data_IF_863520052381
#
_entry.id   IF_863520052381
#
_cell.length_a   1.000
_cell.length_b   1.000
_cell.length_c   1.000
_cell.angle_alpha   90.00
_cell.angle_beta   90.00
_cell.angle_gamma   90.00
#
_symmetry.space_group_name_H-M   'P 1'
#
loop_
_entity.id
_entity.type
_entity.pdbx_description
1 polymer ?
#
# COMPACT_ATOMS: atom_id res chain seq x y z
N UNK A 1 -7.17 19.19 5.58
CA UNK A 1 -7.57 17.48 5.70
C UNK A 1 -6.36 16.64 5.85
N UNK A 2 -6.75 15.85 6.66
CA UNK A 2 -5.82 15.05 7.06
C UNK A 2 -5.58 13.34 6.84
N UNK A 3 -4.76 12.69 6.05
CA UNK A 3 -4.72 11.54 5.29
C UNK A 3 -4.19 10.56 6.51
N UNK A 4 -4.60 9.45 7.13
CA UNK A 4 -4.25 8.94 7.47
C UNK A 4 -4.19 7.59 7.01
N UNK A 5 -2.72 6.38 7.01
CA UNK A 5 -2.37 5.17 6.75
C UNK A 5 -2.46 4.26 7.89
N UNK A 6 -2.97 3.08 7.66
CA UNK A 6 -2.85 2.19 8.25
C UNK A 6 -3.22 0.76 7.66
N UNK A 7 -2.35 -0.11 8.53
CA UNK A 7 -2.10 -1.53 8.36
C UNK A 7 -3.39 -2.52 8.34
N UNK A 8 -4.66 -2.21 8.97
CA UNK A 8 -5.92 -2.69 9.05
C UNK A 8 -5.03 -4.24 9.08
N UNK A 9 -4.65 -4.83 10.16
CA UNK A 9 -3.72 -5.66 10.72
C UNK A 9 -4.98 -6.64 10.96
N UNK A 10 -5.03 -8.03 10.61
CA UNK A 10 -5.72 -8.93 10.68
C UNK A 10 -5.36 -10.51 11.80
N UNK A 11 -3.81 -10.12 11.51
CA UNK A 11 -2.97 -11.41 11.83
C UNK A 11 -2.30 -11.06 12.69
N UNK A 12 -1.16 -12.04 13.66
CA UNK A 12 -0.28 -11.50 14.56
C UNK A 12 1.05 -11.45 13.40
N UNK A 13 1.17 -11.45 12.74
CA UNK A 13 2.24 -11.65 11.55
C UNK A 13 2.52 -10.43 11.74
N UNK A 14 4.13 -10.07 11.79
CA UNK A 14 4.70 -8.84 12.08
C UNK A 14 5.13 -7.90 10.68
N UNK A 15 5.17 -8.94 9.78
CA UNK A 15 5.23 -8.30 8.79
C UNK A 15 3.97 -7.98 8.02
N UNK A 16 3.03 -8.13 8.41
CA UNK A 16 1.20 -7.45 8.38
C UNK A 16 1.46 -6.04 9.13
N UNK A 17 2.21 -5.93 10.79
CA UNK A 17 1.73 -4.46 11.33
C UNK A 17 2.89 -3.64 10.86
N UNK A 18 2.35 -2.78 10.40
CA UNK A 18 3.23 -0.89 10.00
C UNK A 18 3.42 -1.37 8.37
N UNK A 19 2.96 -2.62 8.08
CA UNK A 19 2.89 -2.45 6.18
C UNK A 19 2.26 -0.78 5.68
N UNK A 20 1.86 -0.06 6.93
CA UNK A 20 1.43 1.30 6.41
C UNK A 20 0.79 1.88 7.54
N UNK A 21 1.72 3.13 7.73
CA UNK A 21 1.94 4.02 9.04
C UNK A 21 2.05 5.42 8.66
N UNK A 22 2.12 5.99 9.96
CA UNK A 22 2.21 7.26 9.68
C UNK A 22 3.11 7.78 10.78
N UNK A 23 3.46 9.31 10.38
CA UNK A 23 4.35 10.02 11.46
C UNK A 23 3.73 10.83 12.42
N UNK A 24 3.87 11.28 13.54
CA UNK A 24 3.16 12.48 14.19
C UNK A 24 3.91 12.99 15.02
N UNK A 25 4.00 14.03 14.90
CA UNK A 25 4.72 15.27 15.54
C UNK A 25 3.95 15.23 17.07
N UNK A 26 4.50 14.71 18.07
CA UNK A 26 3.37 15.03 19.38
C UNK A 26 4.83 15.95 20.59
N UNK A 27 4.01 16.04 21.26
CA UNK A 27 4.75 16.99 22.40
C UNK A 27 4.63 15.84 23.25
N UNK A 28 3.69 15.18 23.80
CA UNK A 28 3.13 13.93 24.85
C UNK A 28 2.86 13.05 24.11
N UNK A 29 3.17 11.45 23.97
CA UNK A 29 2.78 10.08 23.66
C UNK A 29 1.52 9.72 24.67
N UNK A 30 0.04 10.31 24.21
CA UNK A 30 -1.06 9.96 24.96
C UNK A 30 -2.26 10.18 24.04
N UNK A 31 -3.28 9.17 24.39
CA UNK A 31 -4.44 9.43 23.67
C UNK A 31 -4.74 11.16 23.23
N UNK A 32 -4.54 11.32 24.19
CA UNK A 32 -5.18 13.40 23.90
C UNK A 32 -4.64 13.69 23.34
N UNK A 33 -2.93 13.41 23.11
CA UNK A 33 -1.96 14.24 21.92
C UNK A 33 -2.18 14.04 20.65
N UNK A 34 -2.52 12.30 20.31
CA UNK A 34 -2.94 11.50 18.70
C UNK A 34 -4.29 12.53 18.71
N UNK A 35 -5.18 12.45 18.47
CA UNK A 35 -6.33 12.77 18.53
C UNK A 35 -6.66 14.38 18.00
N UNK A 36 -5.61 15.36 18.92
CA UNK A 36 -5.37 16.68 18.76
C UNK A 36 -4.14 16.83 17.81
N UNK A 37 -3.35 16.40 17.03
CA UNK A 37 -2.36 16.22 16.28
C UNK A 37 -3.37 16.23 14.97
N UNK A 38 -4.12 14.93 14.48
CA UNK A 38 -4.87 14.92 13.62
C UNK A 38 -5.44 15.88 12.74
N UNK A 39 -6.14 16.77 13.61
CA UNK A 39 -6.67 17.72 12.68
C UNK A 39 -5.88 18.99 12.26
N UNK A 40 -5.28 19.22 13.64
CA UNK A 40 -4.39 20.22 13.51
C UNK A 40 -2.72 20.03 12.49
N UNK A 41 -2.86 19.37 11.74
CA UNK A 41 -1.98 18.50 10.65
C UNK A 41 -0.73 18.58 10.55
N UNK A 42 -0.54 17.80 12.19
CA UNK A 42 0.72 17.24 12.76
C UNK A 42 1.36 16.22 12.26
N UNK A 43 0.97 16.00 11.31
CA UNK A 43 1.31 14.42 10.24
C UNK A 43 2.15 14.87 9.66
N UNK A 44 3.81 13.90 10.11
CA UNK A 44 4.70 14.51 9.58
C UNK A 44 4.69 14.20 7.96
N UNK A 45 4.85 12.54 7.59
CA UNK A 45 5.00 11.88 6.66
C UNK A 45 3.91 10.33 6.95
N UNK A 46 3.21 10.04 5.62
CA UNK A 46 2.75 8.39 5.84
C UNK A 46 3.42 7.59 4.95
N UNK A 47 3.67 6.46 5.46
CA UNK A 47 4.35 5.20 4.93
C UNK A 47 3.17 4.44 4.54
N UNK A 48 3.32 4.16 3.12
CA UNK A 48 2.15 3.09 2.44
C UNK A 48 2.36 2.57 1.07
N UNK A 49 1.71 1.49 1.70
CA UNK A 49 1.78 0.34 0.15
C UNK A 49 1.70 1.41 -1.63
N UNK A 50 1.93 0.62 -2.24
CA UNK A 50 2.41 1.13 -3.87
C UNK A 50 0.83 0.52 -4.10
N UNK A 51 -0.10 1.76 -4.45
CA UNK A 51 -1.58 1.21 -5.02
C UNK A 51 -1.31 0.11 -5.91
N UNK A 52 -0.47 0.46 -6.83
CA UNK A 52 -0.60 -0.22 -8.25
C UNK A 52 -0.21 -1.47 -8.22
N UNK A 53 0.65 -1.75 -7.01
CA UNK A 53 0.68 -3.51 -6.92
C UNK A 53 -0.25 -4.28 -6.07
N UNK A 54 -1.66 -3.64 -5.89
CA UNK A 54 -2.83 -4.20 -5.50
C UNK A 54 -3.45 -5.02 -6.40
N UNK A 55 -3.47 -6.23 -6.08
CA UNK A 55 -4.73 -6.90 -7.06
C UNK A 55 -6.02 -6.23 -7.89
N UNK A 56 -6.33 -5.09 -7.57
CA UNK A 56 -7.76 -4.39 -7.89
C UNK A 56 -7.03 -3.32 -8.32
N UNK A 57 -6.27 -2.98 -8.81
CA UNK A 57 -5.80 -1.95 -9.11
C UNK A 57 -6.01 -0.93 -10.32
N UNK A 58 -6.04 -2.17 -11.35
CA UNK A 58 -6.51 -2.07 -12.88
C UNK A 58 -7.41 -3.01 -13.39
N UNK A 59 -8.54 -2.44 -14.11
CA UNK A 59 -9.18 -3.19 -14.76
C UNK A 59 -8.81 -4.46 -15.54
N UNK A 60 -9.85 -5.59 -14.98
CA UNK A 60 -9.36 -7.18 -15.24
C UNK A 60 -10.40 -7.72 -15.25
N UNK A 61 -10.20 -9.00 -15.85
CA UNK A 61 -11.38 -10.54 -15.18
C UNK A 61 -10.83 -10.72 -14.29
N UNK A 62 -11.72 -11.04 -13.17
CA UNK A 62 -11.49 -11.55 -11.77
C UNK A 62 -10.52 -12.71 -11.61
N UNK A 63 -10.68 -13.88 -12.81
CA UNK A 63 -9.92 -15.22 -12.59
C UNK A 63 -8.52 -14.97 -12.99
N UNK A 64 -7.91 -13.82 -13.87
CA UNK A 64 -6.68 -13.65 -14.22
C UNK A 64 -6.05 -12.85 -13.14
N UNK A 65 -6.36 -12.03 -12.38
CA UNK A 65 -5.51 -11.19 -11.09
C UNK A 65 -5.38 -11.86 -10.39
N UNK A 66 -5.10 -13.11 -10.17
CA UNK A 66 -3.56 -14.34 -9.48
C UNK A 66 -2.76 -14.82 -10.14
N UNK A 67 -2.77 -14.26 -11.34
CA UNK A 67 -1.64 -14.87 -11.98
C UNK A 67 -1.00 -13.85 -12.97
N UNK A 68 0.21 -14.24 -12.82
CA UNK A 68 1.57 -12.63 -12.85
C UNK A 68 1.10 -12.32 -14.52
N UNK A 69 0.37 -10.87 -14.42
CA UNK A 69 0.54 -9.69 -15.77
C UNK A 69 0.56 -10.45 -17.33
N UNK A 70 -0.86 -10.49 -17.47
CA UNK A 70 -0.69 -9.93 -19.03
C UNK A 70 -2.42 -9.70 -19.70
N UNK A 71 -3.09 -10.12 -19.04
CA UNK A 71 -4.83 -9.92 -19.86
C UNK A 71 -6.00 -8.68 -19.55
N UNK A 72 -4.85 -7.48 -20.16
CA UNK A 72 -5.71 -6.16 -20.66
C UNK A 72 -5.79 -5.21 -19.48
N UNK A 73 -4.73 -4.78 -19.35
CA UNK A 73 -5.29 -3.03 -18.20
C UNK A 73 -5.58 -2.17 -19.30
N UNK A 74 -6.73 -1.92 -19.08
CA UNK A 74 -7.31 -1.15 -19.90
C UNK A 74 -7.06 0.24 -19.23
N UNK A 75 -6.94 1.44 -19.85
CA UNK A 75 -6.67 2.88 -19.58
C UNK A 75 -8.18 3.46 -19.16
N UNK A 76 -7.46 4.40 -18.16
CA UNK A 76 -8.84 4.94 -17.36
C UNK A 76 -9.70 6.01 -17.92
N UNK A 77 -9.90 6.47 -19.32
CA UNK A 77 -10.18 6.78 -20.33
C UNK A 77 -11.28 6.82 -21.29
N UNK A 78 -11.52 5.17 -20.77
CA UNK A 78 -12.51 4.60 -21.21
C UNK A 78 -13.85 3.70 -20.52
N UNK A 79 -14.98 3.91 -20.55
CA UNK A 79 -15.55 3.00 -19.79
C UNK A 79 -15.64 1.83 -20.69
N UNK A 80 -14.85 1.15 -20.59
CA UNK A 80 -14.33 -0.23 -21.56
C UNK A 80 -14.42 -1.13 -20.46
N UNK A 81 -16.05 -1.49 -20.77
CA UNK A 81 -16.74 -2.51 -19.39
C UNK A 81 -16.17 -4.11 -20.40
N UNK A 82 -16.15 -3.96 -21.25
CA UNK A 82 -15.49 -5.16 -22.13
C UNK A 82 -13.94 -5.63 -22.81
N UNK A 83 -13.81 -6.39 -22.42
CA UNK A 83 -12.51 -7.44 -22.75
C UNK A 83 -12.16 -6.68 -24.40
N UNK A 84 -11.08 -6.74 -24.91
CA UNK A 84 -11.26 -6.58 -26.61
C UNK A 84 -10.93 -7.85 -26.85
N UNK A 85 -10.02 -8.86 -26.18
CA UNK A 85 -10.18 -10.31 -26.41
C UNK A 85 -11.00 -10.98 -26.46
N UNK A 86 -11.59 -11.08 -25.72
CA UNK A 86 -12.89 -12.38 -25.17
C UNK A 86 -14.08 -11.59 -25.60
N UNK A 87 -14.23 -10.34 -25.26
CA UNK A 87 -15.99 -9.67 -25.49
C UNK A 87 -16.70 -9.85 -24.20
N UNK A 88 -15.99 -10.36 -22.92
CA UNK A 88 -16.51 -10.59 -21.76
C UNK A 88 -16.81 -9.28 -20.80
N UNK A 89 -17.09 -9.44 -20.04
CA UNK A 89 -17.28 -7.95 -18.89
C UNK A 89 -15.95 -8.21 -17.78
N UNK A 90 -15.07 -6.75 -18.14
CA UNK A 90 -14.33 -6.88 -16.93
C UNK A 90 -14.83 -5.90 -15.77
N UNK A 91 -14.19 -6.32 -14.60
CA UNK A 91 -14.15 -5.62 -13.17
C UNK A 91 -13.36 -4.28 -13.30
N UNK A 92 -14.13 -3.36 -13.00
CA UNK A 92 -13.55 -1.95 -12.55
C UNK A 92 -12.65 -1.83 -11.47
N UNK A 93 -11.28 -1.42 -11.82
CA UNK A 93 -9.99 -1.14 -10.89
C UNK A 93 -10.34 0.04 -9.98
N UNK A 94 -9.80 0.04 -8.66
CA UNK A 94 -9.38 1.17 -8.04
C UNK A 94 -8.96 2.62 -8.54
N UNK A 95 -8.31 2.23 -9.66
CA UNK A 95 -7.58 3.21 -10.64
C UNK A 95 -8.38 4.00 -11.53
N UNK A 96 -9.39 3.17 -12.42
CA UNK A 96 -10.58 3.59 -12.97
C UNK A 96 -11.67 4.24 -12.07
N UNK A 97 -11.97 3.96 -11.09
CA UNK A 97 -13.49 4.60 -9.84
C UNK A 97 -12.86 6.14 -9.48
N UNK A 98 -11.26 5.78 -9.54
CA UNK A 98 -10.43 7.37 -8.80
C UNK A 98 -10.50 8.28 -10.19
N UNK A 99 -10.80 7.49 -11.03
CA UNK A 99 -10.49 8.25 -12.44
C UNK A 99 -12.18 9.22 -12.65
N UNK A 100 -13.16 8.21 -12.70
CA UNK A 100 -14.57 8.99 -12.70
C UNK A 100 -15.34 9.82 -11.57
N UNK A 101 -14.50 9.85 -10.43
CA UNK A 101 -14.72 10.85 -9.28
C UNK A 101 -14.03 11.88 -9.33
N UNK A 102 -12.93 12.11 -10.32
CA UNK A 102 -12.14 12.91 -10.73
C UNK A 102 -12.40 14.34 -10.82
N UNK A 103 -12.88 15.30 -10.44
CA UNK A 103 -13.20 16.69 -11.15
C UNK A 103 -12.84 17.22 -11.74
N UNK A 104 -11.66 16.69 -12.44
CA UNK A 104 -10.29 17.36 -13.10
C UNK A 104 -9.71 18.97 -12.24
N UNK A 105 -10.15 18.91 -11.32
CA UNK A 105 -9.69 20.30 -10.68
C UNK A 105 -7.78 20.18 -10.44
N UNK A 106 -6.78 20.48 -10.43
CA UNK A 106 -5.54 20.52 -9.90
C UNK A 106 -5.23 21.07 -8.57
N UNK A 107 -6.19 20.24 -7.63
CA UNK A 107 -6.47 20.68 -5.99
C UNK A 107 -5.87 19.67 -5.32
N UNK A 108 -4.82 19.05 -5.79
CA UNK A 108 -4.08 17.53 -5.32
C UNK A 108 -3.27 18.48 -3.53
N UNK A 109 -3.93 18.28 -2.69
CA UNK A 109 -2.93 18.33 -1.09
C UNK A 109 -1.29 17.98 -1.43
N UNK A 110 -0.71 18.84 -1.11
CA UNK A 110 0.69 18.35 -0.95
C UNK A 110 0.75 17.82 0.10
N UNK A 111 1.02 16.14 0.04
CA UNK A 111 1.00 15.03 1.26
C UNK A 111 2.57 14.79 0.57
N UNK A 112 2.93 14.77 2.10
CA UNK A 112 4.22 13.85 1.95
C UNK A 112 3.98 12.59 2.80
N UNK A 113 4.46 11.53 1.80
CA UNK A 113 4.27 10.32 2.28
C UNK A 113 5.66 9.54 0.83
N UNK A 114 5.43 8.16 1.47
CA UNK A 114 6.52 7.14 0.66
C UNK A 114 6.01 5.58 0.87
N UNK A 115 6.18 5.36 -0.62
CA UNK A 115 5.91 4.02 -0.55
C UNK A 115 6.53 3.09 -0.20
N UNK A 116 6.62 2.20 0.61
CA UNK A 116 6.81 1.28 0.90
C UNK A 116 6.64 -0.39 1.13
N UNK A 117 7.60 -1.42 1.02
CA UNK A 117 7.11 -2.73 0.96
C UNK A 117 7.82 -3.20 2.39
N UNK A 118 7.28 -3.97 3.13
CA UNK A 118 7.73 -4.62 4.16
C UNK A 118 9.21 -5.18 3.58
N UNK A 119 10.57 -5.24 4.70
CA UNK A 119 11.85 -5.46 4.32
C UNK A 119 11.40 -7.19 4.13
N UNK A 120 10.93 -8.17 4.97
CA UNK A 120 10.82 -9.32 5.02
C UNK A 120 10.17 -9.53 3.83
N UNK A 121 9.42 -9.13 3.08
CA UNK A 121 8.96 -9.29 1.63
C UNK A 121 9.74 -8.66 0.68
N UNK A 122 10.53 -7.76 0.83
CA UNK A 122 11.74 -7.79 0.16
C UNK A 122 13.24 -8.43 0.29
N UNK A 123 13.55 -9.20 1.25
CA UNK A 123 13.96 -10.47 1.64
C UNK A 123 13.88 -11.54 0.83
N UNK A 124 12.31 -12.02 0.82
CA UNK A 124 11.40 -13.14 -0.14
C UNK A 124 11.92 -12.45 -1.86
N UNK A 125 11.34 -11.79 -1.90
CA UNK A 125 11.76 -11.40 -3.39
C UNK A 125 13.36 -11.42 -3.97
N UNK A 126 14.06 -11.23 -2.96
CA UNK A 126 15.83 -11.35 -3.07
C UNK A 126 16.18 -12.76 -3.25
N UNK A 127 15.50 -13.61 -2.34
CA UNK A 127 16.49 -15.00 -2.09
C UNK A 127 15.26 -15.73 -2.46
N UNK A 128 14.32 -15.75 -3.69
CA UNK A 128 13.07 -16.53 -3.99
C UNK A 128 12.52 -17.24 -3.32
N UNK A 129 12.68 -17.50 -1.78
CA UNK A 129 12.27 -18.08 -0.59
C UNK A 129 10.98 -17.83 0.21
N UNK A 130 10.12 -18.18 0.80
CA UNK A 130 9.06 -18.12 1.79
C UNK A 130 9.42 -17.40 2.51
N UNK A 131 8.74 -15.97 2.57
CA UNK A 131 8.64 -15.32 4.32
C UNK A 131 8.25 -15.95 5.29
N UNK A 132 7.40 -17.09 5.34
CA UNK A 132 7.81 -17.84 6.67
C UNK A 132 8.94 -19.13 6.55
N UNK A 133 10.36 -19.02 5.79
CA UNK A 133 11.06 -19.57 6.10
C UNK A 133 12.30 -19.22 7.15
N UNK A 134 12.83 -20.11 7.92
CA UNK A 134 13.98 -20.13 8.97
C UNK A 134 14.61 -18.87 8.07
N UNK A 135 14.87 -19.46 7.06
CA UNK A 135 16.49 -18.53 6.34
C UNK A 135 16.26 -16.74 6.72
N UNK A 136 14.98 -16.40 5.65
CA UNK A 136 14.45 -15.53 5.69
C UNK A 136 13.64 -14.82 6.85
N UNK A 137 13.76 -15.32 8.39
CA UNK A 137 13.19 -14.46 9.65
C UNK A 137 14.66 -14.35 10.27
N UNK A 138 15.51 -15.19 9.82
CA UNK A 138 16.82 -15.36 11.13
C UNK A 138 17.51 -13.79 10.05
N UNK A 139 17.45 -13.65 8.87
CA UNK A 139 18.16 -12.40 7.84
C UNK A 139 17.63 -11.24 8.39
N UNK A 140 15.96 -11.41 8.27
CA UNK A 140 15.24 -10.22 8.83
C UNK A 140 15.28 -9.94 10.53
N UNK A 141 15.76 -10.69 11.08
CA UNK A 141 16.01 -10.67 12.70
C UNK A 141 17.64 -10.10 12.88
N UNK A 142 18.45 -10.07 12.41
CA UNK A 142 19.67 -9.90 12.48
C UNK A 142 19.75 -8.52 12.10
N UNK A 143 19.01 -7.53 10.62
CA UNK A 143 18.81 -6.67 10.09
C UNK A 143 18.26 -5.88 11.34
N UNK A 144 17.13 -6.65 11.50
CA UNK A 144 16.26 -5.09 12.95
C UNK A 144 16.72 -5.42 14.14
N UNK A 145 17.36 -5.96 14.40
CA UNK A 145 18.72 -6.09 15.69
C UNK A 145 19.72 -5.05 16.02
N UNK A 146 20.54 -4.90 14.24
CA UNK A 146 21.34 -3.92 14.31
C UNK A 146 20.61 -2.49 13.97
N UNK A 147 19.79 -2.50 13.33
CA UNK A 147 19.13 -0.85 13.40
C UNK A 147 18.20 -0.38 14.18
N UNK A 148 17.61 -1.52 15.16
CA UNK A 148 16.39 -1.61 16.31
C UNK A 148 15.16 -1.36 15.73
N UNK A 149 14.85 -1.16 14.70
CA UNK A 149 13.49 -1.21 14.15
C UNK A 149 13.63 -1.53 12.41
N UNK A 150 12.34 -1.98 12.08
CA UNK A 150 12.43 -2.04 10.10
C UNK A 150 12.59 -0.82 9.76
N UNK A 151 11.69 0.69 10.62
CA UNK A 151 11.28 1.59 10.08
C UNK A 151 13.06 2.46 9.62
N UNK A 152 14.55 1.75 10.54
CA UNK A 152 15.17 2.42 10.19
C UNK A 152 15.97 2.30 9.06
N UNK A 153 15.72 1.51 8.66
CA UNK A 153 16.40 0.95 7.36
C UNK A 153 15.86 0.81 6.13
#
# INVERSE_FOLDING_TARGET
MSILSFSDIHSVNFHRIGREAKSILLHKLNYRGIILAIPNNKIFKTYEFKPAAGKYYYDGHRAERHQNHKEYLSSPRRNIIKCPVCNQSLMYGVLNRCYELSDNKDNNPIRNFQNVVPLLTLIKEILGVSEYSIKNRSIYNSLVRKNQAEFNI
#
